data_IF_530771577016
#
_entry.id   IF_530771577016
#
_cell.length_a   1.000
_cell.length_b   1.000
_cell.length_c   1.000
_cell.angle_alpha   90.00
_cell.angle_beta   90.00
_cell.angle_gamma   90.00
#
_symmetry.space_group_name_H-M   'P 1'
#
loop_
_entity.id
_entity.type
_entity.pdbx_description
1 polymer ?
#
# COMPACT_ATOMS: atom_id res chain seq x y z
N UNK A 1 -2.97 -2.92 17.65
CA UNK A 1 -2.49 -4.58 17.04
C UNK A 1 -2.04 -5.23 18.33
N UNK A 2 -2.36 -6.44 18.98
CA UNK A 2 -1.75 -7.54 19.84
C UNK A 2 -0.70 -7.91 19.28
N UNK A 3 0.16 -7.94 20.21
CA UNK A 3 1.70 -9.01 19.77
C UNK A 3 1.91 -9.66 20.95
N UNK A 4 2.88 -10.79 20.57
CA UNK A 4 2.94 -12.10 21.69
C UNK A 4 4.48 -12.08 21.57
N UNK A 5 5.11 -11.82 22.20
CA UNK A 5 6.80 -12.07 22.94
C UNK A 5 7.41 -12.68 21.64
N UNK A 6 8.82 -12.16 21.45
CA UNK A 6 9.53 -12.60 20.44
C UNK A 6 10.52 -13.85 21.33
N UNK A 7 10.20 -15.07 20.04
CA UNK A 7 11.20 -16.04 20.78
C UNK A 7 12.46 -16.00 20.80
N UNK A 8 13.31 -16.91 21.45
CA UNK A 8 14.93 -16.39 21.36
C UNK A 8 15.62 -16.46 19.94
N UNK A 9 15.26 -16.77 18.99
CA UNK A 9 15.46 -16.71 17.72
C UNK A 9 14.49 -15.65 16.57
N UNK A 10 13.67 -14.88 17.19
CA UNK A 10 13.05 -13.53 16.72
C UNK A 10 12.18 -13.70 15.96
N UNK A 11 11.54 -14.79 16.44
CA UNK A 11 9.89 -15.23 15.44
C UNK A 11 9.01 -14.29 16.26
N UNK A 12 7.67 -14.25 15.78
CA UNK A 12 6.64 -13.45 16.90
C UNK A 12 5.70 -13.98 15.92
N UNK A 13 4.59 -13.51 16.94
CA UNK A 13 3.18 -13.99 16.63
C UNK A 13 2.22 -11.94 16.79
N UNK A 14 1.46 -11.76 15.64
CA UNK A 14 0.77 -11.09 15.85
C UNK A 14 -0.36 -11.05 15.76
N UNK A 15 -1.56 -10.26 15.85
CA UNK A 15 -2.83 -9.92 15.89
C UNK A 15 -3.53 -8.63 15.26
N UNK A 16 -4.09 -8.68 14.10
CA UNK A 16 -4.56 -7.47 13.49
C UNK A 16 -5.94 -7.41 13.22
N UNK A 17 -6.55 -6.47 12.29
CA UNK A 17 -7.66 -6.84 12.23
C UNK A 17 -8.17 -8.36 11.26
N UNK A 18 -9.12 -8.89 11.78
CA UNK A 18 -9.23 -9.96 10.59
C UNK A 18 -8.57 -10.92 10.39
N UNK A 19 -7.35 -11.06 11.02
CA UNK A 19 -5.77 -12.13 10.97
C UNK A 19 -4.99 -11.74 12.03
N UNK A 20 -4.45 -13.14 11.98
CA UNK A 20 -2.94 -13.65 12.93
C UNK A 20 -1.79 -13.64 11.97
N UNK A 21 -0.79 -12.64 12.09
CA UNK A 21 0.00 -12.97 11.64
C UNK A 21 1.56 -13.59 12.83
N UNK A 22 1.99 -14.76 11.57
CA UNK A 22 3.36 -15.14 12.61
C UNK A 22 4.46 -14.86 11.54
N UNK A 23 5.24 -14.51 12.03
CA UNK A 23 6.51 -14.42 11.55
C UNK A 23 8.01 -15.25 11.71
N UNK A 24 8.56 -16.21 10.88
CA UNK A 24 9.34 -17.29 11.64
C UNK A 24 10.83 -16.66 10.54
N UNK A 25 11.86 -16.47 11.83
CA UNK A 25 13.05 -15.51 11.36
C UNK A 25 13.71 -17.08 10.81
N UNK A 26 13.82 -17.97 10.61
CA UNK A 26 14.69 -18.98 9.49
C UNK A 26 14.49 -18.89 8.18
N UNK A 27 13.16 -18.10 8.31
CA UNK A 27 12.93 -18.44 6.79
C UNK A 27 12.48 -16.70 6.16
N UNK A 28 12.74 -16.00 7.64
CA UNK A 28 12.26 -14.91 6.97
C UNK A 28 10.72 -14.77 6.31
N UNK A 29 9.58 -15.35 6.58
CA UNK A 29 8.44 -15.31 6.06
C UNK A 29 7.42 -15.27 7.34
N UNK A 30 6.58 -14.36 6.51
CA UNK A 30 5.86 -14.39 7.53
C UNK A 30 4.06 -14.87 7.33
N UNK A 31 3.62 -16.22 8.03
CA UNK A 31 1.95 -16.38 7.23
C UNK A 31 0.96 -16.13 7.90
N UNK A 32 0.41 -15.70 7.23
CA UNK A 32 -1.16 -15.11 7.45
C UNK A 32 -2.04 -16.04 7.50
N UNK A 33 -3.15 -15.94 8.80
CA UNK A 33 -3.90 -17.00 9.16
C UNK A 33 -5.37 -16.16 9.45
N UNK A 34 -6.11 -16.88 9.53
CA UNK A 34 -7.32 -16.27 10.03
C UNK A 34 -7.38 -15.70 11.59
N UNK A 35 -8.05 -15.10 11.98
CA UNK A 35 -7.76 -14.18 13.32
C UNK A 35 -8.14 -15.83 14.20
N UNK A 36 -8.85 -16.48 14.17
CA UNK A 36 -9.00 -17.88 14.94
C UNK A 36 -7.79 -19.07 14.51
N UNK A 37 -6.79 -18.33 13.95
CA UNK A 37 -5.93 -19.41 13.34
C UNK A 37 -6.65 -20.76 12.75
N UNK A 38 -7.58 -21.52 12.67
CA UNK A 38 -8.20 -22.12 11.50
C UNK A 38 -8.12 -22.33 10.65
N UNK A 39 -7.59 -21.15 9.62
CA UNK A 39 -7.25 -21.07 8.33
C UNK A 39 -5.70 -20.49 8.10
N UNK A 40 -5.16 -21.43 6.91
CA UNK A 40 -3.74 -20.29 6.19
C UNK A 40 -4.48 -19.95 5.33
N UNK A 41 -3.65 -18.19 4.94
CA UNK A 41 -4.49 -17.43 4.13
C UNK A 41 -2.91 -17.33 2.92
N UNK A 42 -2.15 -16.97 3.44
CA UNK A 42 -1.26 -16.84 2.54
C UNK A 42 -0.06 -17.10 3.30
N UNK A 43 1.18 -17.32 2.77
CA UNK A 43 2.69 -17.50 3.03
C UNK A 43 3.31 -16.46 2.31
N UNK A 44 3.84 -15.34 3.14
CA UNK A 44 4.66 -14.24 2.41
C UNK A 44 6.57 -14.32 2.44
N UNK A 45 7.45 -14.50 1.35
CA UNK A 45 8.41 -14.43 1.38
C UNK A 45 8.97 -13.07 0.67
N UNK A 46 9.26 -12.05 1.53
CA UNK A 46 8.94 -10.57 1.08
C UNK A 46 10.66 -10.20 0.66
N UNK A 47 11.64 -11.67 1.30
CA UNK A 47 12.91 -11.55 1.45
C UNK A 47 14.08 -11.18 2.14
N UNK A 48 14.99 -11.05 1.97
CA UNK A 48 16.23 -10.55 3.03
C UNK A 48 16.22 -9.47 3.42
N UNK A 49 15.20 -8.30 3.15
CA UNK A 49 15.28 -6.89 3.88
C UNK A 49 14.37 -6.68 4.67
N UNK A 50 13.47 -7.85 4.78
CA UNK A 50 12.50 -7.92 5.67
C UNK A 50 13.37 -8.40 7.38
N UNK A 51 14.06 -8.90 7.51
CA UNK A 51 14.93 -9.66 8.51
C UNK A 51 15.41 -8.60 9.66
N UNK A 52 15.67 -7.61 9.13
CA UNK A 52 16.10 -6.40 9.53
C UNK A 52 15.08 -5.80 10.68
N UNK A 53 13.82 -5.44 10.01
CA UNK A 53 12.34 -5.09 11.20
C UNK A 53 10.80 -5.67 10.57
N UNK A 54 10.95 -6.78 10.62
CA UNK A 54 9.69 -7.84 10.25
C UNK A 54 8.48 -6.97 11.20
N UNK A 55 8.61 -6.74 12.02
CA UNK A 55 7.16 -6.26 13.04
C UNK A 55 7.07 -4.84 12.22
N UNK A 56 7.66 -4.07 11.65
CA UNK A 56 7.21 -2.72 11.07
C UNK A 56 6.31 -3.27 9.40
N UNK A 57 6.70 -4.13 9.05
CA UNK A 57 6.53 -5.06 8.01
C UNK A 57 4.87 -5.47 8.28
N UNK A 58 5.28 -6.30 9.27
CA UNK A 58 3.26 -6.67 9.73
C UNK A 58 2.38 -5.59 10.11
N UNK A 59 3.21 -4.65 10.51
CA UNK A 59 2.12 -3.18 11.18
C UNK A 59 2.44 -2.74 9.62
N UNK A 60 2.75 -2.72 8.56
CA UNK A 60 2.11 -1.85 7.26
C UNK A 60 1.61 -2.88 6.46
N UNK A 61 1.36 -3.93 6.47
CA UNK A 61 0.77 -5.09 5.91
C UNK A 61 -0.88 -5.36 6.65
N UNK A 62 -0.82 -5.06 7.91
CA UNK A 62 -1.92 -4.66 8.73
C UNK A 62 -2.49 -3.55 8.07
N UNK A 63 -2.17 -2.34 7.96
CA UNK A 63 -2.49 -1.01 7.63
C UNK A 63 -3.22 -1.52 6.21
N UNK A 64 -2.59 -1.96 5.51
CA UNK A 64 -2.82 -1.97 3.95
C UNK A 64 -3.59 -2.80 4.12
N UNK A 65 -4.07 -4.12 4.41
CA UNK A 65 -5.33 -4.53 4.72
C UNK A 65 -6.41 -4.08 4.96
N UNK A 66 -6.17 -3.05 6.01
CA UNK A 66 -7.55 -2.57 6.57
C UNK A 66 -7.96 -1.15 5.60
N UNK A 67 -7.02 -0.71 4.86
CA UNK A 67 -6.81 0.24 3.73
C UNK A 67 -8.15 -0.33 2.79
N UNK A 68 -7.80 -1.66 1.83
CA UNK A 68 -8.22 -2.50 1.36
C UNK A 68 -9.59 -2.73 1.29
N UNK A 69 -9.61 -3.03 3.06
CA UNK A 69 -11.20 -3.46 3.28
C UNK A 69 -12.10 -2.74 3.64
N UNK A 70 -11.77 -1.13 3.95
CA UNK A 70 -12.37 0.10 3.34
C UNK A 70 -12.84 0.56 1.88
N UNK A 71 -11.84 0.24 1.01
CA UNK A 71 -12.07 0.51 -0.47
C UNK A 71 -12.93 -0.54 -0.90
N UNK A 72 -13.05 -1.73 -0.46
CA UNK A 72 -13.91 -2.60 -1.19
C UNK A 72 -15.38 -3.00 -0.40
N UNK A 73 -15.76 -2.19 0.68
CA UNK A 73 -16.66 -2.43 1.53
C UNK A 73 -17.71 -1.11 1.48
N UNK A 74 -16.73 -0.41 0.96
CA UNK A 74 -17.36 1.28 0.30
C UNK A 74 -17.37 2.01 2.39
N UNK A 75 -15.97 2.12 2.82
CA UNK A 75 -15.88 2.53 3.93
C UNK A 75 -16.37 1.81 5.15
N UNK A 76 -17.41 0.48 5.05
CA UNK A 76 -18.13 -0.39 6.37
C UNK A 76 -17.19 -0.66 7.15
N UNK A 77 -16.41 -1.46 7.24
CA UNK A 77 -15.53 -2.42 8.06
C UNK A 77 -13.64 -2.18 7.27
N UNK A 78 -13.15 -2.27 8.33
CA UNK A 78 -11.21 -2.24 8.18
C UNK A 78 -10.96 -3.59 8.40
N UNK A 79 -11.93 -4.86 8.80
CA UNK A 79 -11.71 -6.40 8.44
C UNK A 79 -11.73 -6.72 7.05
N UNK A 80 -10.76 -7.07 6.16
CA UNK A 80 -10.79 -7.37 5.12
C UNK A 80 -11.52 -9.08 4.98
N UNK A 81 -11.19 -9.89 6.03
CA UNK A 81 -12.26 -10.98 5.95
C UNK A 81 -13.74 -10.90 5.81
N UNK A 82 -14.14 -9.46 6.68
CA UNK A 82 -15.40 -9.30 6.39
C UNK A 82 -16.15 -9.05 5.18
N UNK A 83 -15.07 -8.28 4.49
CA UNK A 83 -15.42 -7.99 3.05
C UNK A 83 -15.38 -9.06 1.81
N UNK A 84 -14.52 -9.97 2.00
CA UNK A 84 -14.08 -10.95 0.76
C UNK A 84 -14.40 -12.30 1.30
N UNK A 85 -14.80 -13.01 0.41
CA UNK A 85 -15.44 -14.67 0.21
C UNK A 85 -13.87 -14.87 0.35
N UNK A 86 -13.61 -16.01 1.19
CA UNK A 86 -12.48 -17.06 1.50
C UNK A 86 -11.00 -17.46 0.16
N UNK A 87 -11.83 -17.42 -0.75
CA UNK A 87 -11.86 -17.85 -2.09
C UNK A 87 -10.14 -16.77 -2.76
N UNK A 88 -11.18 -15.77 -2.45
CA UNK A 88 -10.37 -14.50 -2.77
C UNK A 88 -9.48 -13.78 -1.80
N UNK A 89 -9.54 -13.91 -0.79
CA UNK A 89 -8.47 -13.81 0.18
C UNK A 89 -7.05 -14.08 0.22
N UNK A 90 -6.62 -15.01 0.02
CA UNK A 90 -5.22 -15.72 0.19
C UNK A 90 -4.50 -14.66 -1.40
N UNK A 91 -5.37 -14.50 -2.35
CA UNK A 91 -4.60 -13.43 -3.47
C UNK A 91 -4.81 -12.20 -3.12
N UNK A 92 -5.49 -11.72 -2.36
CA UNK A 92 -5.49 -9.99 -2.29
C UNK A 92 -4.39 -10.21 -0.88
N UNK A 93 -4.13 -11.37 0.07
CA UNK A 93 -2.77 -10.94 1.27
C UNK A 93 -1.78 -11.16 0.42
N UNK A 94 -1.77 -11.67 -0.50
CA UNK A 94 -0.53 -11.80 -1.46
C UNK A 94 -0.16 -10.07 -1.93
N UNK A 95 -1.04 -9.48 -2.40
CA UNK A 95 -1.29 -8.20 -3.30
C UNK A 95 -1.10 -7.70 -2.39
N UNK A 96 -1.69 -7.53 -1.23
CA UNK A 96 -1.24 -6.29 -0.16
C UNK A 96 0.22 -6.50 0.87
N UNK A 97 0.49 -7.50 0.82
CA UNK A 97 2.30 -8.08 1.06
C UNK A 97 3.15 -7.36 0.02
N UNK A 98 3.00 -7.14 -1.32
CA UNK A 98 3.71 -6.73 -2.14
C UNK A 98 3.59 -5.39 -2.23
N UNK A 99 2.39 -4.74 -1.44
CA UNK A 99 2.08 -3.24 -1.71
C UNK A 99 2.81 -2.39 -0.38
N UNK A 100 2.79 -3.25 0.74
CA UNK A 100 3.45 -3.04 2.31
C UNK A 100 4.91 -3.31 1.85
N UNK A 101 5.41 -4.41 1.08
CA UNK A 101 6.44 -3.69 0.72
C UNK A 101 7.65 -2.78 0.04
N UNK A 102 6.73 -2.33 -1.09
CA UNK A 102 6.60 -1.47 -1.57
C UNK A 102 6.78 0.04 -1.21
N UNK A 103 5.83 0.12 0.07
CA UNK A 103 5.69 0.81 0.88
C UNK A 103 6.91 1.48 1.61
N UNK A 104 7.15 0.16 2.49
CA UNK A 104 7.93 0.12 3.59
C UNK A 104 9.62 0.25 2.92
N UNK A 105 9.84 -0.33 2.49
CA UNK A 105 11.40 -0.74 1.71
C UNK A 105 11.57 -0.01 0.37
N UNK A 106 10.57 0.26 -0.41
CA UNK A 106 10.69 1.15 -1.79
C UNK A 106 10.37 2.02 -1.44
N UNK A 107 9.79 2.85 -0.75
CA UNK A 107 9.59 4.31 -0.56
C UNK A 107 10.37 4.86 1.12
N UNK A 108 9.84 4.13 1.87
CA UNK A 108 10.01 5.08 3.74
C UNK A 108 11.67 4.32 3.92
N UNK A 109 11.85 3.86 3.63
CA UNK A 109 13.81 3.44 3.79
C UNK A 109 14.27 4.20 2.87
N UNK A 110 13.71 4.37 1.42
CA UNK A 110 14.09 5.57 0.49
C UNK A 110 15.04 4.84 -0.53
N UNK A 111 14.47 3.40 -0.48
CA UNK A 111 15.39 2.88 -1.76
C UNK A 111 14.56 2.78 -3.16
N UNK A 112 14.85 4.14 -3.53
CA UNK A 112 14.04 4.51 -4.84
C UNK A 112 14.18 3.86 -5.81
N UNK A 113 15.45 2.95 -5.67
CA UNK A 113 15.98 2.72 -7.47
C UNK A 113 15.66 1.11 -7.60
N UNK A 114 15.07 0.57 -6.26
CA UNK A 114 14.53 -0.83 -5.99
C UNK A 114 13.05 -0.64 -6.40
N UNK A 115 12.35 0.47 -5.92
CA UNK A 115 11.13 0.49 -5.69
C UNK A 115 10.92 0.50 -7.38
N UNK A 116 11.16 2.06 -8.10
CA UNK A 116 11.23 1.81 -8.92
C UNK A 116 11.75 1.05 -10.11
N UNK A 117 12.50 0.15 -9.91
CA UNK A 117 12.43 -1.18 -11.48
C UNK A 117 11.19 -2.16 -10.75
N UNK A 118 11.01 -1.90 -9.37
CA UNK A 118 9.76 -3.27 -9.24
C UNK A 118 8.51 -2.59 -10.04
N UNK A 119 8.03 -1.74 -9.34
CA UNK A 119 6.78 -0.64 -9.67
C UNK A 119 6.82 -0.72 -11.35
N UNK A 120 8.14 -0.81 -12.03
CA UNK A 120 8.09 -0.50 -13.74
C UNK A 120 7.74 -1.97 -14.38
N UNK A 121 8.73 -2.59 -13.55
CA UNK A 121 7.99 -4.16 -14.04
C UNK A 121 6.83 -4.52 -14.25
N UNK A 122 6.11 -4.43 -12.52
CA UNK A 122 4.39 -4.88 -12.37
C UNK A 122 3.55 -4.55 -13.28
N UNK A 123 3.81 -2.70 -14.05
CA UNK A 123 3.00 -1.84 -14.59
C UNK A 123 3.42 -1.83 -16.32
N UNK A 124 4.41 -2.45 -16.43
CA UNK A 124 5.24 -2.72 -18.05
C UNK A 124 5.72 -0.96 -18.60
N UNK A 125 6.10 -0.42 -17.70
CA UNK A 125 6.75 0.93 -17.60
C UNK A 125 8.17 0.88 -18.17
N UNK A 126 8.31 2.41 -19.12
CA UNK A 126 9.50 2.01 -19.65
C UNK A 126 10.49 2.92 -18.22
N UNK A 127 10.34 3.56 -17.33
CA UNK A 127 10.67 4.82 -16.25
C UNK A 127 10.00 5.09 -14.98
N UNK A 128 10.59 4.93 -14.04
CA UNK A 128 9.83 5.72 -13.23
C UNK A 128 11.06 6.75 -12.19
N UNK A 129 11.74 7.43 -11.54
CA UNK A 129 12.76 8.07 -11.34
C UNK A 129 12.22 8.84 -10.20
N UNK A 130 12.24 9.08 -8.64
CA UNK A 130 12.09 9.60 -7.48
C UNK A 130 13.49 9.76 -7.02
N UNK A 131 13.61 11.38 -6.90
CA UNK A 131 14.72 12.19 -6.25
C UNK A 131 14.13 12.97 -4.97
N UNK A 132 15.13 13.19 -4.06
CA UNK A 132 14.37 14.21 -3.00
C UNK A 132 15.86 15.62 -3.26
N UNK A 133 14.97 16.32 -2.88
CA UNK A 133 15.66 17.52 -2.91
C UNK A 133 15.56 18.42 -1.58
N UNK A 134 17.06 19.08 -1.23
CA UNK A 134 17.06 19.17 0.43
C UNK A 134 17.68 20.92 0.06
N UNK A 135 16.74 21.72 0.04
CA UNK A 135 17.20 23.24 0.21
C UNK A 135 17.89 23.25 1.72
N UNK A 136 19.05 24.17 1.72
CA UNK A 136 20.04 24.72 2.43
C UNK A 136 19.72 25.81 3.46
N UNK A 137 18.52 26.61 2.75
CA UNK A 137 18.23 27.83 3.17
C UNK A 137 16.77 27.78 4.28
N UNK A 138 16.12 26.77 3.49
CA UNK A 138 14.72 26.84 3.97
C UNK A 138 14.19 25.12 4.97
N UNK A 139 15.15 24.70 5.41
CA UNK A 139 15.03 23.45 6.09
C UNK A 139 13.97 22.43 5.52
N UNK A 140 13.42 22.79 4.34
CA UNK A 140 12.16 21.79 3.14
C UNK A 140 12.88 21.49 2.86
N UNK A 141 13.00 19.93 2.86
CA UNK A 141 13.10 18.98 1.70
C UNK A 141 12.19 18.61 1.23
N UNK A 142 11.76 18.56 -0.46
CA UNK A 142 11.08 17.73 -0.86
C UNK A 142 11.07 16.74 -2.03
N UNK A 143 10.20 15.93 -2.64
CA UNK A 143 10.33 14.99 -3.33
C UNK A 143 10.03 15.70 -4.91
N UNK A 144 10.89 14.69 -5.85
CA UNK A 144 10.19 15.13 -7.66
C UNK A 144 10.14 13.25 -8.36
N UNK A 145 8.82 13.25 -8.34
CA UNK A 145 9.08 11.74 -9.35
C UNK A 145 8.92 12.28 -11.00
N UNK A 146 9.17 11.45 -11.53
CA UNK A 146 9.27 11.52 -13.04
C UNK A 146 8.86 9.69 -13.59
N UNK A 147 7.79 9.66 -14.44
CA UNK A 147 7.13 8.86 -14.75
C UNK A 147 7.25 8.68 -15.98
N UNK A 148 8.06 7.66 -16.84
CA UNK A 148 7.38 7.32 -18.43
C UNK A 148 7.17 6.40 -18.69
N UNK A 149 5.99 6.20 -19.72
CA UNK A 149 5.81 4.63 -20.37
C UNK A 149 6.22 4.39 -21.50
N UNK A 150 5.47 3.06 -21.95
CA UNK A 150 6.65 2.45 -23.03
C UNK A 150 6.07 3.28 -24.06
N UNK A 151 5.42 4.25 -24.59
CA UNK A 151 5.31 5.17 -25.79
C UNK A 151 5.50 6.53 -25.38
N UNK A 152 6.62 6.67 -24.23
CA UNK A 152 7.48 8.07 -24.18
C UNK A 152 6.74 9.11 -23.53
N UNK A 153 5.32 9.14 -23.58
CA UNK A 153 4.37 9.58 -22.64
C UNK A 153 4.97 9.91 -21.32
N UNK A 154 4.79 11.06 -20.43
CA UNK A 154 5.73 11.17 -19.24
C UNK A 154 5.03 12.16 -18.62
N UNK A 155 5.47 12.20 -16.90
CA UNK A 155 4.40 12.86 -16.09
C UNK A 155 5.41 13.29 -14.95
N UNK A 156 5.22 14.21 -14.45
CA UNK A 156 6.28 15.09 -13.47
C UNK A 156 5.53 15.45 -12.39
N UNK A 157 5.84 15.35 -11.06
CA UNK A 157 5.25 15.32 -9.45
C UNK A 157 6.08 15.79 -8.80
N UNK A 158 5.86 16.95 -7.99
CA UNK A 158 6.36 17.18 -6.93
C UNK A 158 5.66 17.28 -5.63
N UNK A 159 6.03 16.88 -4.55
CA UNK A 159 5.43 16.49 -2.72
C UNK A 159 6.67 17.07 -1.97
N UNK A 160 6.06 17.78 -1.34
CA UNK A 160 7.17 17.70 0.49
C UNK A 160 6.99 16.47 1.10
N UNK A 161 6.77 15.52 1.13
CA UNK A 161 6.35 14.18 1.43
C UNK A 161 6.32 12.96 0.45
N UNK A 162 6.49 11.53 0.97
CA UNK A 162 6.41 10.51 0.17
C UNK A 162 5.00 10.35 -0.20
N UNK A 163 3.72 9.89 1.32
CA UNK A 163 2.68 9.83 0.72
C UNK A 163 2.04 11.27 -0.21
N UNK A 164 2.71 12.45 -0.30
CA UNK A 164 1.72 13.23 -0.76
C UNK A 164 2.51 12.63 -2.12
N UNK A 165 3.23 12.77 -2.49
CA UNK A 165 4.28 11.94 -3.71
C UNK A 165 3.35 11.14 -4.80
N UNK A 166 2.86 10.10 -3.91
CA UNK A 166 2.45 8.72 -4.84
C UNK A 166 1.12 9.08 -4.83
N UNK A 167 0.85 9.94 -4.36
CA UNK A 167 -0.98 10.30 -4.39
C UNK A 167 -0.93 11.38 -5.66
N UNK A 168 -0.23 12.27 -5.31
CA UNK A 168 0.15 13.23 -6.69
C UNK A 168 0.26 12.86 -7.97
N UNK A 169 1.18 11.39 -7.54
CA UNK A 169 1.67 10.81 -9.11
C UNK A 169 0.70 10.01 -9.89
N UNK A 170 -0.18 9.15 -8.51
CA UNK A 170 -1.48 8.43 -8.81
C UNK A 170 -2.39 9.10 -9.61
N UNK A 171 -2.71 11.03 -9.04
CA UNK A 171 -3.75 11.06 -10.09
C UNK A 171 -3.39 12.02 -11.08
N UNK A 172 -2.03 12.27 -11.64
CA UNK A 172 -1.55 12.58 -12.92
C UNK A 172 -1.80 11.19 -13.63
N UNK A 173 -1.13 10.41 -13.26
CA UNK A 173 -1.75 9.00 -14.25
C UNK A 173 -3.03 9.09 -14.52
N UNK A 174 -3.87 9.22 -13.98
CA UNK A 174 -5.28 9.36 -14.01
C UNK A 174 -6.02 10.33 -15.64
N UNK A 175 -5.40 11.47 -14.82
CA UNK A 175 -5.53 12.80 -15.36
C UNK A 175 -4.95 12.85 -17.26
N UNK A 176 -3.80 12.94 -16.94
CA UNK A 176 -3.07 12.98 -17.99
C UNK A 176 -2.58 11.76 -19.19
N UNK A 177 -1.77 10.30 -18.28
CA UNK A 177 -1.47 9.41 -18.93
C UNK A 177 -2.31 8.49 -19.53
N UNK A 178 -3.39 8.33 -18.78
CA UNK A 178 -4.31 7.23 -19.26
C UNK A 178 -5.65 7.90 -20.14
N UNK A 179 -5.77 8.68 -20.59
CA UNK A 179 -6.58 9.79 -21.89
C UNK A 179 -5.87 9.90 -22.97
N UNK A 180 -4.34 9.88 -22.98
CA UNK A 180 -3.44 9.93 -24.26
C UNK A 180 -3.33 8.55 -24.82
N UNK A 181 -2.69 7.21 -23.56
CA UNK A 181 -2.60 6.36 -24.09
C UNK A 181 -4.09 5.46 -24.09
N UNK A 182 -5.28 5.72 -24.01
CA UNK A 182 -6.40 5.13 -24.38
C UNK A 182 -6.72 5.71 -25.62
N UNK A 183 -6.71 6.86 -26.09
CA UNK A 183 -6.39 7.57 -27.42
C UNK A 183 -5.87 6.75 -28.46
N UNK A 184 -4.52 5.86 -27.81
CA UNK A 184 -3.61 5.24 -29.04
C UNK A 184 -3.79 3.78 -29.23
N UNK A 185 -4.99 3.70 -28.58
CA UNK A 185 -5.96 1.96 -29.06
C UNK A 185 -4.90 0.72 -28.89
N UNK A 186 -3.58 0.87 -28.16
CA UNK A 186 -3.15 0.11 -27.79
C UNK A 186 -3.68 -1.02 -26.73
N UNK A 187 -3.55 -2.20 -26.53
CA UNK A 187 -4.44 -3.16 -25.73
C UNK A 187 -3.03 -3.38 -24.20
N UNK A 188 -4.04 -3.30 -23.23
CA UNK A 188 -3.02 -2.92 -21.76
C UNK A 188 -2.53 -1.72 -21.68
N UNK A 189 -2.51 -1.25 -22.39
CA UNK A 189 -1.17 0.16 -21.58
C UNK A 189 -2.24 0.92 -20.26
N UNK A 190 -3.47 1.26 -20.58
CA UNK A 190 -4.34 2.14 -19.99
C UNK A 190 -4.99 0.91 -18.68
N UNK A 191 -4.91 -0.33 -19.04
CA UNK A 191 -5.42 -1.17 -17.86
C UNK A 191 -4.11 -1.19 -16.76
N UNK A 192 -2.78 -1.04 -17.20
CA UNK A 192 -1.45 -0.95 -16.63
C UNK A 192 -1.29 0.14 -15.59
N UNK A 193 -1.64 1.00 -16.52
CA UNK A 193 -1.67 2.94 -15.81
C UNK A 193 -2.90 2.85 -14.88
N UNK A 194 -3.80 2.21 -15.01
CA UNK A 194 -4.95 2.34 -14.41
C UNK A 194 -4.69 1.02 -12.58
N UNK A 195 -3.81 0.50 -12.98
CA UNK A 195 -3.25 -0.19 -12.05
C UNK A 195 -2.14 0.60 -11.09
N UNK A 196 -1.12 1.04 -11.69
CA UNK A 196 -0.47 1.66 -11.33
C UNK A 196 -0.61 2.94 -10.73
N UNK A 197 -1.78 3.87 -11.25
CA UNK A 197 -2.17 4.91 -9.99
C UNK A 197 -2.99 4.47 -8.92
N UNK A 198 -3.91 2.81 -9.33
CA UNK A 198 -4.64 2.50 -7.93
C UNK A 198 -3.85 1.65 -6.90
N UNK A 199 -2.38 1.58 -7.27
CA UNK A 199 -1.28 1.04 -6.26
C UNK A 199 -0.56 1.69 -5.88
N UNK A 200 -0.62 3.29 -6.80
CA UNK A 200 0.24 4.59 -5.81
C UNK A 200 -0.54 5.36 -4.88
N UNK A 201 -1.95 5.50 -4.93
CA UNK A 201 -2.68 5.92 -4.81
C UNK A 201 -3.02 4.80 -2.93
N UNK A 202 -2.57 3.58 -3.28
CA UNK A 202 -2.66 2.74 -2.12
C UNK A 202 -1.66 2.93 -1.33
N UNK A 203 -0.41 3.05 -1.64
CA UNK A 203 1.02 2.96 -0.85
C UNK A 203 0.88 4.71 -0.76
N UNK A 204 0.24 5.76 -1.08
CA UNK A 204 0.32 6.98 -0.63
C UNK A 204 -0.64 7.00 0.58
N UNK A 205 -1.57 6.17 1.00
CA UNK A 205 -2.54 5.81 2.19
C UNK A 205 -1.62 5.35 3.00
N UNK A 206 -0.77 4.31 2.63
CA UNK A 206 0.05 3.61 3.48
C UNK A 206 0.93 4.20 4.43
N UNK A 207 1.70 4.97 3.48
CA UNK A 207 2.80 6.05 3.74
C UNK A 207 2.14 7.25 4.73
N UNK A 208 0.94 7.81 4.61
CA UNK A 208 0.20 8.69 4.95
C UNK A 208 0.48 8.50 6.94
N UNK A 209 1.02 8.92 7.37
CA UNK A 209 0.56 8.75 9.34
C UNK A 209 -0.25 8.83 9.67
N UNK A 210 -1.46 10.14 9.31
CA UNK A 210 -2.54 10.79 9.99
C UNK A 210 -3.37 9.98 9.05
N UNK A 211 -3.20 9.14 8.11
CA UNK A 211 -4.08 8.15 7.93
C UNK A 211 -4.49 6.96 8.79
N UNK A 212 -5.87 6.67 9.29
CA UNK A 212 -5.63 5.72 10.53
C UNK A 212 -6.99 5.36 10.09
N UNK A 213 -7.39 4.22 9.87
CA UNK A 213 -8.20 3.47 9.10
C UNK A 213 -9.35 3.69 9.82
N UNK A 214 -9.17 3.03 11.32
CA UNK A 214 -10.13 2.47 12.35
C UNK A 214 -10.92 4.50 12.54
N UNK A 215 -10.22 5.05 12.39
CA UNK A 215 -10.61 6.81 13.19
C UNK A 215 -11.72 6.98 11.70
N UNK A 216 -11.09 6.93 10.58
CA UNK A 216 -12.40 6.85 9.31
C UNK A 216 -13.68 6.07 9.30
N UNK A 217 -13.19 5.15 9.37
CA UNK A 217 -14.88 4.45 9.98
C UNK A 217 -15.67 5.00 11.26
N UNK A 218 -14.97 5.31 12.04
CA UNK A 218 -15.69 6.21 13.45
C UNK A 218 -16.35 7.82 12.55
N UNK A 219 -15.77 8.34 12.18
CA UNK A 219 -16.10 9.97 11.27
C UNK A 219 -17.39 9.54 11.15
N UNK A 220 -17.38 8.61 9.96
CA UNK A 220 -18.31 8.60 9.08
C UNK A 220 -19.47 7.93 9.60
N UNK A 221 -19.26 7.26 10.78
CA UNK A 221 -20.71 6.33 11.34
C UNK A 221 -21.67 8.03 12.53
N UNK A 222 -20.13 8.87 12.45
CA UNK A 222 -20.71 9.85 13.55
C UNK A 222 -21.74 11.00 12.55
N UNK A 223 -21.28 11.07 11.35
CA UNK A 223 -22.29 11.89 10.06
C UNK A 223 -23.42 11.02 9.78
N UNK A 224 -23.38 9.79 9.69
CA UNK A 224 -24.90 9.18 9.30
C UNK A 224 -25.65 9.32 10.70
N UNK A 225 -25.56 9.27 11.78
CA UNK A 225 -26.00 9.47 12.93
C UNK A 225 -26.79 11.06 13.27
N UNK A 226 -25.38 11.82 12.69
CA UNK A 226 -26.30 13.49 13.24
C UNK A 226 -27.46 13.72 11.38
N UNK A 227 -27.25 13.59 10.15
CA UNK A 227 -28.21 13.44 9.23
C UNK A 227 -29.29 12.71 9.90
N UNK A 228 -29.59 11.55 10.16
CA UNK A 228 -30.51 10.74 11.02
C UNK A 228 -31.52 11.50 12.22
N UNK A 229 -30.44 12.64 12.92
CA UNK A 229 -31.27 13.05 13.73
C UNK A 229 -31.94 14.74 13.50
N UNK A 230 -31.06 14.95 11.97
CA UNK A 230 -31.72 16.47 11.38
C UNK A 230 -32.62 15.77 10.97
N UNK A 231 -33.23 14.75 10.03
CA UNK A 231 -34.41 14.03 8.98
C UNK A 231 -35.18 13.94 10.38
N UNK A 232 -35.59 13.51 11.63
CA UNK A 232 -36.13 13.50 12.80
C UNK A 232 -36.94 14.85 12.80
#
# INVERSE_FOLDING_TARGET
MKYESVCSHGSFTSWGSGFKYHYEARDCAIDVTSADGYRALARLKPGSQICCDPFSYVETLNKTNQIKALMYSDNTTTNLADTLDDARLSSLIKITGHISYLALYGLHCKNFNHFSTLFCQDFDLKSLKIKRFSSDRQEKSFYLAYLTTQHNNSVCTRSDDLSGLATSLSNKILSDLITVEFGLNRDRSAQNLLGAASKLATIGRVLDNNFIPEEKLKRIKQFEKLETINKM
#
